data_IF_507698997406
#
_entry.id   IF_507698997406
#
_cell.length_a   1.000
_cell.length_b   1.000
_cell.length_c   1.000
_cell.angle_alpha   90.00
_cell.angle_beta   90.00
_cell.angle_gamma   90.00
#
_symmetry.space_group_name_H-M   'P 1'
#
loop_
_entity.id
_entity.type
_entity.pdbx_description
1 polymer ?
#
# COMPACT_ATOMS: atom_id res chain seq x y z
N UNK A 1 -2.19 20.75 -3.96
CA UNK A 1 -1.50 19.92 -3.22
C UNK A 1 -1.37 20.69 -1.63
N UNK A 2 -1.45 20.21 -0.50
CA UNK A 2 -1.45 20.92 1.12
C UNK A 2 -0.51 19.99 1.94
N UNK A 3 0.33 20.41 2.64
CA UNK A 3 0.62 19.58 3.59
C UNK A 3 -0.11 19.54 4.67
N UNK A 4 -0.12 17.81 5.23
CA UNK A 4 -1.53 17.59 6.22
C UNK A 4 -0.12 17.29 7.03
N UNK A 5 0.26 16.48 7.12
CA UNK A 5 2.06 15.94 8.09
C UNK A 5 3.13 15.58 7.54
N UNK A 6 4.08 15.40 8.73
CA UNK A 6 5.68 15.38 8.09
C UNK A 6 6.10 14.91 9.85
N UNK A 7 7.59 14.37 9.49
CA UNK A 7 7.84 13.81 10.71
C UNK A 7 8.59 12.31 10.11
N UNK A 8 8.11 11.69 9.38
CA UNK A 8 7.79 10.27 8.78
C UNK A 8 9.65 10.32 8.16
N UNK A 9 9.79 8.83 8.47
CA UNK A 9 11.26 8.91 7.55
C UNK A 9 10.72 8.12 6.01
N UNK A 10 9.86 6.82 6.05
CA UNK A 10 8.98 6.08 5.20
C UNK A 10 7.71 6.02 5.41
N UNK A 11 6.87 6.64 5.40
CA UNK A 11 6.17 6.44 5.57
C UNK A 11 5.21 6.04 4.37
N UNK A 12 4.49 4.92 5.18
CA UNK A 12 3.22 3.74 4.05
C UNK A 12 2.06 3.24 4.67
N UNK A 13 1.16 2.70 3.82
CA UNK A 13 0.04 2.43 4.62
C UNK A 13 -0.71 2.99 4.92
N UNK A 14 -0.70 4.18 4.56
CA UNK A 14 -1.97 5.38 4.99
C UNK A 14 -3.31 4.50 5.22
N UNK A 15 -3.94 5.17 6.01
CA UNK A 15 -5.90 4.23 6.41
C UNK A 15 -6.35 5.80 6.72
N UNK A 16 -7.68 5.88 5.96
CA UNK A 16 -8.51 6.70 7.25
C UNK A 16 -9.42 5.67 7.68
N UNK A 17 -10.02 6.10 8.92
CA UNK A 17 -10.65 5.42 9.43
C UNK A 17 -11.33 6.45 11.07
N UNK A 18 -12.76 6.44 10.74
CA UNK A 18 -13.09 7.22 11.73
C UNK A 18 -12.77 8.75 12.12
N UNK A 19 -12.55 9.48 10.86
CA UNK A 19 -11.75 10.72 11.18
C UNK A 19 -10.55 11.09 11.46
N UNK A 20 -9.49 10.08 11.47
CA UNK A 20 -8.32 10.30 11.64
C UNK A 20 -7.53 9.28 10.01
N UNK A 21 -6.48 9.71 10.67
CA UNK A 21 -5.91 9.49 9.67
C UNK A 21 -4.40 8.39 10.25
N UNK A 22 -4.30 6.90 10.15
CA UNK A 22 -2.86 6.05 10.68
C UNK A 22 -1.84 5.83 9.45
N UNK A 23 -1.25 5.68 9.91
CA UNK A 23 0.16 5.70 8.89
C UNK A 23 1.40 4.91 9.70
N UNK A 24 2.03 4.15 8.53
CA UNK A 24 3.05 3.26 9.15
C UNK A 24 4.67 3.83 8.85
N UNK A 25 5.41 4.06 9.34
CA UNK A 25 6.97 4.65 9.31
C UNK A 25 7.97 3.37 9.36
N UNK A 26 7.88 2.64 8.34
CA UNK A 26 8.66 1.61 8.24
C UNK A 26 10.07 1.54 8.54
N UNK A 27 10.89 2.88 8.46
CA UNK A 27 12.19 3.06 8.80
C UNK A 27 12.22 3.59 9.50
N UNK A 28 11.51 4.70 10.08
CA UNK A 28 11.18 5.15 11.63
C UNK A 28 11.00 4.27 12.82
N UNK A 29 10.08 3.15 12.28
CA UNK A 29 10.02 1.87 13.73
C UNK A 29 8.34 2.86 14.42
N UNK A 30 7.75 3.61 13.71
CA UNK A 30 6.77 4.02 14.69
C UNK A 30 5.59 3.81 13.62
N UNK A 31 3.76 3.98 14.61
CA UNK A 31 2.76 3.55 13.99
C UNK A 31 2.29 5.69 14.14
N UNK A 32 1.90 6.36 13.43
CA UNK A 32 1.79 7.56 13.27
C UNK A 32 -0.01 7.49 13.08
N UNK A 33 -0.45 8.47 13.92
CA UNK A 33 -1.94 8.80 14.05
C UNK A 33 -2.33 10.16 14.66
N UNK A 34 -3.69 10.93 14.03
CA UNK A 34 -4.00 12.12 14.20
C UNK A 34 -5.56 11.65 15.28
N UNK A 35 -5.58 10.31 15.91
CA UNK A 35 -6.75 10.50 16.30
C UNK A 35 -6.93 11.27 17.72
N UNK A 36 -5.71 10.99 18.57
CA UNK A 36 -5.75 12.11 19.83
C UNK A 36 -6.12 13.79 19.56
N UNK A 37 -6.55 13.89 17.95
CA UNK A 37 -6.31 15.31 17.59
C UNK A 37 -5.18 15.94 17.48
N UNK A 38 -4.02 15.65 17.56
CA UNK A 38 -3.34 15.89 17.00
C UNK A 38 -1.86 14.93 16.18
N UNK A 39 -1.47 15.16 14.91
CA UNK A 39 -0.46 14.34 14.90
C UNK A 39 0.81 13.61 15.53
N UNK A 40 0.78 12.53 15.93
CA UNK A 40 1.48 11.84 17.24
C UNK A 40 2.16 10.76 16.70
N UNK A 41 3.54 10.02 16.85
CA UNK A 41 4.18 8.57 16.70
C UNK A 41 4.35 8.16 17.70
N UNK A 42 3.67 6.70 17.79
CA UNK A 42 3.88 5.51 19.01
C UNK A 42 5.19 4.69 18.14
N UNK A 43 6.03 4.74 19.12
CA UNK A 43 7.36 3.75 18.58
C UNK A 43 6.57 2.24 18.78
N UNK A 44 7.09 1.65 18.20
CA UNK A 44 6.34 0.38 17.84
C UNK A 44 7.66 -0.97 17.50
N UNK A 45 7.61 -2.13 18.46
CA UNK A 45 8.57 -2.74 18.60
C UNK A 45 8.87 -3.73 17.57
N UNK A 46 7.44 -4.20 16.60
CA UNK A 46 7.21 -5.00 15.31
C UNK A 46 7.09 -3.63 14.42
N UNK A 47 7.46 -3.91 13.29
CA UNK A 47 7.44 -2.52 12.29
C UNK A 47 6.29 -2.99 11.20
N UNK A 48 5.19 -2.26 11.55
CA UNK A 48 4.20 -2.75 10.42
C UNK A 48 4.67 -2.36 9.17
N UNK A 49 3.78 -2.76 8.01
CA UNK A 49 4.05 -1.25 6.44
C UNK A 49 2.61 -1.32 6.39
N UNK A 50 1.90 -2.69 5.62
CA UNK A 50 0.34 -2.27 5.44
C UNK A 50 -0.40 -2.26 6.51
N UNK A 51 -1.59 -1.54 6.49
CA UNK A 51 -2.35 -1.16 7.67
C UNK A 51 -3.88 -1.53 7.20
N UNK A 52 -4.79 -1.84 8.04
CA UNK A 52 -5.96 -2.01 7.82
C UNK A 52 -7.27 -2.13 8.48
N UNK A 53 -8.30 -1.75 8.86
CA UNK A 53 -9.42 -1.83 9.64
C UNK A 53 -9.98 -3.41 9.51
N UNK A 54 -10.52 -4.01 10.34
CA UNK A 54 -11.28 -5.40 10.07
C UNK A 54 -12.38 -4.54 10.40
N UNK A 55 -14.00 -5.03 9.77
CA UNK A 55 -15.13 -5.03 10.16
C UNK A 55 -15.36 -4.53 11.43
N UNK A 56 -14.90 -4.99 12.46
CA UNK A 56 -15.20 -4.73 13.76
C UNK A 56 -14.31 -3.46 14.53
N UNK A 57 -14.02 -2.85 13.67
CA UNK A 57 -12.79 -1.38 13.70
C UNK A 57 -11.49 -2.00 14.75
N UNK A 58 -10.92 -3.08 14.79
CA UNK A 58 -9.77 -3.19 15.18
C UNK A 58 -9.00 -2.88 13.73
N UNK A 59 -7.33 -2.53 14.21
CA UNK A 59 -6.40 -2.19 13.15
C UNK A 59 -5.62 -3.32 13.19
N UNK A 60 -5.25 -3.89 12.15
CA UNK A 60 -4.77 -5.06 11.42
C UNK A 60 -3.66 -4.51 10.71
N UNK A 61 -2.44 -4.98 10.33
CA UNK A 61 -1.19 -4.84 9.92
C UNK A 61 0.16 -5.62 9.45
N UNK A 62 0.35 -5.60 8.43
CA UNK A 62 1.70 -6.60 7.56
C UNK A 62 2.95 -6.55 8.42
N UNK A 63 3.17 -7.27 9.50
CA UNK A 63 4.49 -6.99 10.12
C UNK A 63 5.51 -7.39 9.17
N UNK A 64 6.01 -6.44 8.57
CA UNK A 64 6.98 -6.46 7.23
C UNK A 64 8.03 -7.49 7.79
N UNK A 65 8.78 -8.12 8.68
CA UNK A 65 9.51 -8.74 8.96
C UNK A 65 9.55 -10.17 9.93
N UNK A 66 8.34 -10.31 9.91
CA UNK A 66 7.49 -11.32 10.80
C UNK A 66 6.94 -11.87 10.75
N UNK A 67 6.59 -12.33 9.52
CA UNK A 67 5.51 -13.43 8.60
C UNK A 67 4.38 -13.50 9.53
N UNK A 68 3.90 -12.74 10.06
CA UNK A 68 2.93 -12.73 10.41
C UNK A 68 1.99 -11.51 10.52
N UNK A 69 0.35 -11.23 10.46
CA UNK A 69 -0.42 -10.15 10.41
C UNK A 69 -0.21 -10.25 11.90
N UNK A 70 -0.57 -8.72 12.52
CA UNK A 70 -0.27 -8.07 14.01
C UNK A 70 -1.98 -7.27 13.99
N UNK A 71 -2.52 -7.49 15.31
CA UNK A 71 -3.87 -6.83 15.62
C UNK A 71 -2.95 -5.96 16.89
N UNK A 72 -3.36 -4.47 16.46
CA UNK A 72 -2.89 -3.63 17.33
C UNK A 72 -4.03 -3.31 18.54
N UNK A 73 -3.09 -2.99 19.68
CA UNK A 73 -3.83 -3.53 21.32
C UNK A 73 -3.48 -2.42 21.92
N UNK A 74 -4.00 -0.83 21.34
CA UNK A 74 -3.69 0.52 21.89
C UNK A 74 -1.88 0.74 22.35
N UNK A 75 -1.34 -0.52 22.38
CA UNK A 75 0.31 -0.01 22.85
C UNK A 75 1.28 -1.32 21.78
N UNK A 76 0.86 -2.77 21.20
CA UNK A 76 1.53 -3.24 20.51
C UNK A 76 0.64 -3.41 19.58
N UNK A 77 1.67 -3.77 18.58
CA UNK A 77 0.80 -5.27 17.43
C UNK A 77 1.12 -7.13 17.97
N UNK A 78 -0.19 -7.48 18.65
CA UNK A 78 -0.29 -8.96 18.89
C UNK A 78 -0.52 -9.67 17.79
N UNK A 79 -0.22 -10.96 17.51
CA UNK A 79 0.02 -11.60 16.52
C UNK A 79 -2.05 -11.97 16.20
N UNK A 80 -2.37 -11.32 15.20
CA UNK A 80 -3.72 -11.58 14.55
C UNK A 80 -4.03 -13.35 13.98
N UNK A 81 -2.80 -13.51 12.54
CA UNK A 81 -2.77 -14.16 11.87
C UNK A 81 -1.07 -14.86 11.97
N UNK A 82 -0.72 -16.04 11.42
CA UNK A 82 0.77 -16.47 11.41
C UNK A 82 0.81 -16.88 9.76
N UNK A 83 1.76 -16.37 9.52
CA UNK A 83 2.20 -16.88 7.72
C UNK A 83 3.39 -17.44 8.08
N UNK A 84 4.32 -18.09 8.96
CA UNK A 84 4.70 -18.70 8.73
C UNK A 84 5.15 -20.35 8.16
N UNK A 85 6.06 -20.82 7.16
CA UNK A 85 5.67 -21.86 6.11
C UNK A 85 4.70 -21.17 4.85
N UNK A 86 4.12 -19.96 5.18
CA UNK A 86 3.53 -19.69 4.19
C UNK A 86 4.42 -17.87 3.04
N UNK A 87 4.69 -17.06 3.85
CA UNK A 87 5.66 -16.38 3.66
C UNK A 87 7.42 -16.77 3.08
N UNK A 88 7.60 -16.18 2.31
CA UNK A 88 8.73 -16.32 1.76
C UNK A 88 9.76 -14.92 1.75
N UNK A 89 9.64 -13.79 2.20
CA UNK A 89 9.85 -12.20 1.66
C UNK A 89 9.37 -11.45 2.75
N UNK A 90 9.69 -10.21 2.82
CA UNK A 90 8.55 -9.22 4.06
C UNK A 90 7.24 -8.93 3.08
N UNK A 91 6.64 -8.91 4.26
CA UNK A 91 5.08 -8.33 3.95
C UNK A 91 5.13 -7.15 3.57
N UNK A 92 4.38 -6.28 2.71
CA UNK A 92 3.95 -5.20 1.95
C UNK A 92 2.67 -4.38 2.55
N UNK A 93 2.00 -4.16 1.61
CA UNK A 93 0.61 -3.72 1.58
C UNK A 93 -0.60 -4.93 2.13
N UNK A 94 -1.83 -4.42 3.09
CA UNK A 94 -2.66 -4.80 2.91
C UNK A 94 -4.18 -4.72 2.46
N UNK A 95 -5.13 -5.27 2.13
CA UNK A 95 -6.59 -4.63 2.09
C UNK A 95 -7.82 -5.98 3.01
N UNK A 96 -8.71 -5.61 3.40
CA UNK A 96 -9.58 -6.97 3.61
C UNK A 96 -10.92 -6.14 2.90
N UNK A 97 -11.67 -7.02 3.13
CA UNK A 97 -13.47 -7.75 2.51
C UNK A 97 -14.29 -7.34 3.56
N UNK A 98 -15.31 -7.13 3.28
CA UNK A 98 -16.70 -7.21 4.35
C UNK A 98 -17.19 -7.92 5.40
N UNK A 99 -16.44 -9.32 4.68
CA UNK A 99 -16.56 -10.74 5.15
C UNK A 99 -15.22 -10.87 6.50
N UNK A 100 -14.45 -9.91 5.82
CA UNK A 100 -13.32 -10.04 7.48
C UNK A 100 -12.04 -10.84 6.49
N UNK A 101 -12.15 -11.21 5.24
CA UNK A 101 -11.19 -11.75 4.58
C UNK A 101 -10.05 -10.81 4.69
N UNK A 102 -8.51 -11.12 5.01
CA UNK A 102 -7.53 -10.37 4.44
C UNK A 102 -6.86 -11.05 3.21
N UNK A 103 -6.58 -10.07 2.49
CA UNK A 103 -5.24 -10.13 1.18
C UNK A 103 -3.65 -8.86 1.60
N UNK A 104 -2.46 -10.28 1.67
CA UNK A 104 -1.69 -9.35 2.07
C UNK A 104 -0.62 -9.96 1.07
N UNK A 105 0.69 -9.09 0.25
CA UNK A 105 1.34 -9.21 -0.41
C UNK A 105 2.77 -9.65 0.31
N UNK A 106 3.81 -10.66 -0.14
CA UNK A 106 4.81 -10.85 0.16
C UNK A 106 6.15 -10.71 -0.92
N UNK A 107 6.75 -10.24 -0.60
CA UNK A 107 7.56 -9.73 -1.62
C UNK A 107 8.60 -10.73 -2.06
N UNK A 108 8.45 -12.11 -1.74
CA UNK A 108 9.60 -12.92 -1.59
C UNK A 108 10.52 -13.05 -1.60
N UNK A 109 11.43 -11.78 -1.55
CA UNK A 109 12.72 -11.38 -1.44
C UNK A 109 13.17 -10.58 -0.40
N UNK A 110 14.02 -10.26 0.09
CA UNK A 110 14.89 -9.09 1.07
C UNK A 110 15.64 -8.20 0.35
N UNK A 111 15.07 -7.99 -0.56
CA UNK A 111 15.52 -6.64 -1.34
C UNK A 111 16.69 -5.71 -0.90
N UNK A 112 16.11 -4.91 0.36
CA UNK A 112 16.97 -4.14 1.38
C UNK A 112 18.35 -5.12 1.85
N UNK A 113 18.28 -6.36 1.92
CA UNK A 113 19.16 -6.80 2.38
C UNK A 113 20.46 -7.42 1.14
N UNK A 114 19.99 -6.81 0.22
CA UNK A 114 20.66 -7.14 -1.22
C UNK A 114 20.18 -9.04 -1.81
N UNK A 115 19.29 -9.50 -1.46
CA UNK A 115 18.68 -10.74 -1.92
C UNK A 115 18.37 -10.83 -3.59
N UNK A 116 19.01 -11.68 -4.38
CA UNK A 116 18.50 -11.47 -5.74
C UNK A 116 16.96 -11.51 -6.09
N UNK A 117 16.65 -10.86 -6.91
CA UNK A 117 15.06 -10.69 -7.28
C UNK A 117 14.53 -12.21 -7.46
N UNK A 118 13.07 -12.21 -6.79
CA UNK A 118 12.61 -13.34 -7.00
C UNK A 118 11.09 -13.04 -7.10
N UNK A 119 9.77 -13.52 -8.12
CA UNK A 119 8.81 -13.40 -7.30
C UNK A 119 7.85 -13.28 -6.14
N UNK A 120 7.38 -12.60 -6.30
CA UNK A 120 6.60 -12.47 -4.48
C UNK A 120 5.24 -13.56 -4.70
N UNK A 121 4.80 -13.41 -4.03
CA UNK A 121 3.19 -13.98 -4.02
C UNK A 121 2.41 -13.21 -2.88
N UNK A 122 0.88 -13.62 -3.37
CA UNK A 122 -0.37 -12.93 -2.71
C UNK A 122 -0.38 -13.91 -1.51
N UNK A 123 -0.69 -13.18 -0.14
CA UNK A 123 -1.54 -14.46 0.71
C UNK A 123 -2.83 -14.24 1.40
N UNK A 124 -3.61 -14.76 1.14
CA UNK A 124 -4.85 -14.88 1.80
C UNK A 124 -5.15 -15.29 3.46
N UNK A 125 -5.77 -14.36 4.43
CA UNK A 125 -6.09 -14.93 5.28
C UNK A 125 -7.75 -14.67 5.87
N UNK A 126 -8.28 -16.11 5.63
CA UNK A 126 -9.88 -16.29 5.96
C UNK A 126 -10.23 -15.41 7.37
N UNK A 127 -11.23 -14.69 7.20
CA UNK A 127 -12.01 -14.88 8.16
C UNK A 127 -12.05 -15.69 9.55
N UNK A 128 -12.27 -16.91 9.53
CA UNK A 128 -11.93 -18.34 10.43
C UNK A 128 -10.04 -18.18 10.71
N UNK A 129 -9.53 -17.19 10.12
CA UNK A 129 -8.03 -17.25 10.48
C UNK A 129 -7.35 -18.16 9.94
N UNK A 130 -7.99 -19.32 8.91
CA UNK A 130 -7.08 -19.67 8.31
C UNK A 130 -6.32 -18.91 6.98
N UNK A 131 -5.03 -19.80 6.44
CA UNK A 131 -4.24 -18.75 6.09
C UNK A 131 -3.54 -20.01 5.16
N UNK A 132 -3.68 -19.12 3.45
CA UNK A 132 -3.35 -20.38 2.03
C UNK A 132 -2.50 -18.89 1.05
N UNK A 133 -1.55 -19.69 0.37
CA UNK A 133 -1.45 -18.94 -0.68
C UNK A 133 -2.39 -18.48 -1.83
N UNK A 134 -2.99 -18.06 -2.14
CA UNK A 134 -3.57 -16.87 -2.92
C UNK A 134 -3.04 -16.65 -4.91
N UNK A 135 -2.04 -16.42 -4.52
CA UNK A 135 -1.71 -16.90 -5.89
C UNK A 135 -0.18 -15.97 -5.82
N UNK A 136 0.89 -17.06 -6.98
CA UNK A 136 2.00 -17.14 -7.08
C UNK A 136 2.67 -15.96 -8.38
N UNK A 137 3.76 -16.12 -8.32
CA UNK A 137 4.70 -15.37 -9.36
C UNK A 137 3.91 -13.74 -9.65
N UNK A 138 4.29 -13.04 -8.18
CA UNK A 138 3.83 -11.52 -8.60
C UNK A 138 4.98 -10.91 -8.29
N UNK A 139 5.91 -9.83 -9.55
CA UNK A 139 6.84 -9.26 -9.80
C UNK A 139 6.49 -7.69 -8.66
N UNK A 140 7.40 -8.19 -7.49
CA UNK A 140 7.45 -6.78 -6.78
C UNK A 140 6.40 -6.27 -6.12
N UNK A 141 4.98 -7.42 -5.53
CA UNK A 141 3.91 -6.69 -5.15
C UNK A 141 4.39 -5.50 -4.18
N UNK A 142 3.12 -4.35 -4.20
CA UNK A 142 3.12 -3.29 -3.27
C UNK A 142 1.46 -3.29 -3.16
N UNK A 143 0.76 -2.44 -3.55
CA UNK A 143 -0.30 -1.77 -3.21
C UNK A 143 -1.41 -2.59 -3.74
N UNK A 144 -2.51 -3.12 -2.71
CA UNK A 144 -3.32 -3.65 -3.01
C UNK A 144 -5.22 -2.98 -2.69
N UNK A 145 -5.52 -3.16 -3.60
CA UNK A 145 -7.41 -3.12 -3.46
C UNK A 145 -8.32 -4.11 -4.36
N UNK A 146 -9.40 -3.95 -3.05
CA UNK A 146 -10.84 -4.65 -3.89
C UNK A 146 -11.57 -3.65 -4.53
N UNK A 147 -12.12 -4.05 -5.47
CA UNK A 147 -13.20 -3.22 -6.40
C UNK A 147 -14.33 -4.04 -6.95
N UNK A 148 -15.23 -3.57 -7.35
CA UNK A 148 -16.56 -4.56 -7.58
C UNK A 148 -17.24 -5.04 -6.66
N UNK A 149 -17.32 -4.30 -5.37
CA UNK A 149 -17.84 -4.57 -4.21
C UNK A 149 -17.29 -5.96 -3.87
N UNK A 150 -15.63 -6.39 -4.00
CA UNK A 150 -14.90 -7.12 -3.08
C UNK A 150 -15.03 -8.11 -4.37
N UNK A 151 -15.62 -8.41 -5.67
CA UNK A 151 -15.67 -9.94 -6.50
C UNK A 151 -13.91 -9.29 -7.56
N UNK A 152 -13.69 -8.44 -7.31
CA UNK A 152 -12.35 -8.23 -8.15
C UNK A 152 -10.85 -7.66 -6.93
N UNK A 153 -9.63 -8.12 -6.91
CA UNK A 153 -8.51 -8.18 -5.78
C UNK A 153 -7.35 -7.51 -7.00
N UNK A 154 -7.03 -6.65 -6.72
CA UNK A 154 -5.53 -5.58 -7.75
C UNK A 154 -4.91 -5.53 -7.10
N UNK A 155 -3.38 -5.64 -7.68
CA UNK A 155 -1.99 -5.26 -6.95
C UNK A 155 -1.27 -4.78 -7.90
N UNK A 156 -0.92 -3.71 -7.53
CA UNK A 156 0.32 -3.41 -7.70
C UNK A 156 1.22 -4.15 -8.02
N UNK A 157 2.27 -4.30 -9.46
CA UNK A 157 3.59 -5.16 -9.85
C UNK A 157 4.36 -4.09 -10.15
N UNK A 158 5.32 -3.68 -9.18
CA UNK A 158 6.27 -2.43 -9.33
C UNK A 158 7.50 -2.56 -10.05
N UNK A 159 7.82 -4.27 -10.12
CA UNK A 159 8.92 -4.55 -11.19
C UNK A 159 8.55 -4.59 -12.53
N UNK A 160 6.77 -5.32 -12.93
CA UNK A 160 6.36 -5.21 -13.72
C UNK A 160 5.68 -4.00 -14.34
N UNK A 161 5.50 -3.23 -13.71
CA UNK A 161 5.45 -1.64 -14.11
C UNK A 161 3.86 -1.93 -14.51
N UNK A 162 2.82 -2.97 -13.66
CA UNK A 162 1.31 -2.91 -14.18
C UNK A 162 0.46 -2.88 -12.95
N UNK A 163 -0.98 -2.55 -13.26
CA UNK A 163 -1.91 -3.52 -12.24
C UNK A 163 -1.94 -4.79 -12.99
N UNK A 164 -2.15 -6.02 -11.94
CA UNK A 164 -3.12 -6.85 -12.06
C UNK A 164 -4.18 -7.42 -11.05
N UNK A 165 -5.13 -7.52 -12.01
CA UNK A 165 -6.68 -7.48 -11.22
C UNK A 165 -6.79 -9.51 -11.20
N UNK A 166 -7.41 -10.18 -10.60
CA UNK A 166 -7.89 -11.22 -9.79
C UNK A 166 -9.07 -11.44 -9.92
N UNK A 167 -10.31 -12.46 -10.35
CA UNK A 167 -11.63 -12.58 -9.60
C UNK A 167 -11.46 -13.37 -8.81
N UNK A 168 -12.21 -12.53 -7.35
CA UNK A 168 -12.33 -13.18 -5.85
C UNK A 168 -14.00 -14.29 -6.32
N UNK A 169 -13.53 -15.23 -5.89
CA UNK A 169 -14.75 -16.56 -5.69
C UNK A 169 -15.55 -16.35 -4.12
N UNK A 170 -16.16 -16.44 -4.49
CA UNK A 170 -17.45 -16.65 -3.54
C UNK A 170 -16.93 -17.28 -1.82
N UNK A 171 -15.41 -18.43 -2.11
CA UNK A 171 -15.04 -18.43 -0.69
C UNK A 171 -13.18 -17.66 -0.73
N UNK A 172 -13.33 -16.65 -1.44
CA UNK A 172 -12.27 -15.48 -1.28
C UNK A 172 -11.27 -16.49 -2.23
N UNK A 173 -10.71 -17.58 -3.07
CA UNK A 173 -9.80 -18.18 -3.67
C UNK A 173 -9.50 -16.65 -4.87
N UNK A 174 -8.79 -16.46 -5.21
CA UNK A 174 -8.34 -15.72 -6.01
C UNK A 174 -8.11 -16.76 -8.07
N UNK A 175 -8.62 -16.16 -8.65
CA UNK A 175 -8.73 -16.38 -9.87
C UNK A 175 -8.79 -15.88 -11.31
N UNK A 176 -9.00 -16.11 -12.58
CA UNK A 176 -9.18 -14.86 -13.59
C UNK A 176 -7.79 -13.85 -13.60
N UNK A 177 -6.58 -14.54 -13.66
CA UNK A 177 -5.11 -13.71 -13.50
C UNK A 177 -5.57 -12.86 -15.04
N UNK A 178 -5.33 -11.64 -14.92
CA UNK A 178 -5.61 -10.79 -15.93
C UNK A 178 -4.89 -9.04 -16.01
N UNK A 179 -4.31 -8.57 -16.84
CA UNK A 179 -3.71 -7.35 -16.27
C UNK A 179 -5.01 -6.57 -16.68
N UNK A 180 -4.85 -5.31 -15.53
CA UNK A 180 -5.63 -4.02 -15.03
C UNK A 180 -5.33 -2.92 -15.80
N UNK A 181 -4.01 -2.82 -15.87
CA UNK A 181 -3.63 -1.31 -16.40
C UNK A 181 -1.96 -1.60 -16.62
N UNK A 182 -1.31 -1.08 -17.76
CA UNK A 182 0.04 -0.96 -18.20
C UNK A 182 0.05 0.70 -17.21
N UNK A 183 1.05 0.43 -16.15
CA UNK A 183 1.18 1.66 -15.51
C UNK A 183 2.58 2.51 -16.66
N UNK A 184 3.33 1.20 -17.40
CA UNK A 184 4.36 1.87 -17.93
C UNK A 184 3.57 2.52 -19.26
N UNK A 185 2.43 2.03 -19.81
CA UNK A 185 2.16 2.62 -21.35
C UNK A 185 1.68 3.98 -20.97
N UNK A 186 1.17 4.05 -19.50
CA UNK A 186 -0.31 5.04 -19.08
C UNK A 186 0.82 5.92 -18.46
N UNK A 187 1.32 6.56 -17.84
CA UNK A 187 2.28 7.36 -16.79
C UNK A 187 3.10 7.14 -16.83
N UNK A 188 4.06 6.68 -17.97
CA UNK A 188 6.10 6.16 -18.56
C UNK A 188 6.36 5.61 -18.16
N UNK A 189 7.60 5.06 -19.20
CA UNK A 189 8.37 3.97 -18.99
C UNK A 189 9.08 3.75 -17.43
N UNK A 190 9.51 4.97 -16.50
CA UNK A 190 9.83 5.30 -15.31
C UNK A 190 8.90 4.81 -14.15
N UNK A 191 7.65 4.75 -14.94
CA UNK A 191 6.78 4.95 -13.55
C UNK A 191 6.90 3.52 -12.75
N UNK A 192 6.66 3.48 -11.38
CA UNK A 192 7.14 2.10 -10.57
C UNK A 192 5.45 2.08 -9.79
N UNK A 193 4.32 1.34 -9.76
CA UNK A 193 3.34 1.51 -9.22
C UNK A 193 3.88 0.90 -7.67
N UNK A 194 2.68 1.12 -6.75
CA UNK A 194 3.30 1.14 -5.51
C UNK A 194 2.18 1.19 -4.38
N UNK A 195 1.59 2.26 -3.62
CA UNK A 195 0.38 1.76 -3.04
C UNK A 195 -0.52 2.39 -3.70
N UNK A 196 -1.27 1.72 -3.81
CA UNK A 196 -3.03 2.16 -4.81
C UNK A 196 -4.47 2.36 -3.43
N UNK A 197 -5.30 2.97 -3.83
CA UNK A 197 -6.47 2.64 -3.38
C UNK A 197 -7.53 2.93 -4.08
N UNK A 198 -8.34 1.97 -3.77
CA UNK A 198 -10.14 2.09 -4.96
C UNK A 198 -11.05 3.21 -4.33
N UNK A 199 -11.15 4.22 -5.40
CA UNK A 199 -12.52 4.74 -4.86
C UNK A 199 -13.39 4.16 -6.26
N UNK A 200 -14.93 4.89 -6.23
CA UNK A 200 -16.13 4.74 -7.24
C UNK A 200 -15.67 5.27 -8.45
N UNK A 201 -14.42 6.34 -8.56
CA UNK A 201 -13.94 6.66 -9.93
C UNK A 201 -13.12 5.93 -10.64
N UNK A 202 -12.30 4.80 -9.89
CA UNK A 202 -11.21 3.84 -10.75
C UNK A 202 -10.10 3.81 -9.29
N UNK A 203 -8.89 3.59 -9.70
CA UNK A 203 -8.16 3.23 -8.93
C UNK A 203 -6.90 4.24 -8.82
N UNK A 204 -6.62 4.88 -7.80
CA UNK A 204 -5.50 5.73 -7.73
C UNK A 204 -4.13 5.10 -7.58
N UNK A 205 -2.99 5.24 -8.19
CA UNK A 205 -1.93 4.45 -8.17
C UNK A 205 -1.04 6.19 -7.73
N UNK A 206 -0.22 5.50 -6.60
CA UNK A 206 1.14 5.85 -6.37
C UNK A 206 2.36 5.79 -6.93
N UNK A 207 3.08 6.04 -8.14
CA UNK A 207 4.11 5.59 -9.40
C UNK A 207 4.89 6.36 -8.51
N UNK A 208 6.01 5.82 -7.91
CA UNK A 208 7.00 6.32 -6.98
C UNK A 208 8.05 6.85 -7.91
N UNK A 209 8.85 6.38 -9.06
CA UNK A 209 9.52 7.29 -9.57
C UNK A 209 9.22 7.63 -11.38
N UNK A 210 7.31 7.97 -11.38
CA UNK A 210 6.68 8.72 -12.06
C UNK A 210 6.69 9.67 -11.95
N UNK A 211 6.88 10.12 -10.42
CA UNK A 211 6.55 11.50 -9.94
C UNK A 211 5.14 11.97 -9.69
N UNK A 212 4.13 10.58 -9.64
CA UNK A 212 2.76 11.42 -10.31
C UNK A 212 2.33 10.34 -9.27
N UNK A 213 1.10 10.65 -8.91
CA UNK A 213 -0.31 9.98 -8.36
C UNK A 213 -1.27 9.78 -9.84
N UNK A 214 -1.78 8.85 -10.05
CA UNK A 214 -2.33 8.17 -11.51
C UNK A 214 -3.70 8.00 -10.78
N UNK A 215 -4.59 8.14 -11.53
CA UNK A 215 -6.68 7.62 -11.46
C UNK A 215 -6.25 7.01 -12.57
N UNK A 216 -6.18 5.58 -12.71
CA UNK A 216 -6.68 4.73 -13.86
C UNK A 216 -7.97 3.77 -13.54
N UNK A 217 -8.77 3.23 -14.57
CA UNK A 217 -10.16 2.47 -14.56
C UNK A 217 -10.10 1.90 -16.14
N UNK A 218 -9.75 -0.05 -15.63
CA UNK A 218 -9.93 -0.27 -16.66
C UNK A 218 -9.02 -0.06 -18.18
N UNK A 219 -7.74 -0.31 -17.77
CA UNK A 219 -6.73 -0.02 -18.50
C UNK A 219 -6.07 1.74 -19.34
N UNK A 220 -6.98 2.55 -18.37
CA UNK A 220 -7.26 3.68 -18.97
C UNK A 220 -7.06 5.08 -18.03
N UNK A 221 -5.83 5.80 -18.20
CA UNK A 221 -5.46 7.25 -17.64
C UNK A 221 -7.10 7.62 -17.71
N UNK A 222 -7.20 8.10 -16.54
CA UNK A 222 -8.34 9.08 -16.29
C UNK A 222 -7.81 10.60 -15.65
N UNK A 223 -6.97 10.28 -14.65
CA UNK A 223 -6.24 11.87 -14.14
C UNK A 223 -4.95 11.34 -13.56
N UNK A 224 -4.48 12.68 -13.60
CA UNK A 224 -3.01 12.24 -13.21
C UNK A 224 -2.33 13.61 -12.37
N UNK A 225 -1.55 13.56 -11.42
CA UNK A 225 -1.48 14.94 -10.13
C UNK A 225 0.25 14.17 -10.04
N UNK A 226 1.18 15.73 -10.97
CA UNK A 226 2.19 15.06 -10.52
C UNK A 226 3.08 15.94 -9.28
N UNK A 227 3.93 15.17 -8.64
CA UNK A 227 4.42 15.50 -7.07
C UNK A 227 5.57 16.08 -7.36
N UNK A 228 6.34 16.66 -8.23
CA UNK A 228 7.32 17.52 -8.81
C UNK A 228 8.74 16.97 -8.29
N UNK A 229 9.32 16.84 -7.55
CA UNK A 229 10.49 16.09 -7.08
C UNK A 229 10.45 14.77 -6.44
N UNK A 230 8.58 15.29 -5.68
CA UNK A 230 8.72 14.45 -4.56
C UNK A 230 8.15 12.64 -5.46
N UNK A 231 8.91 11.68 -4.27
CA UNK A 231 8.15 10.23 -5.12
C UNK A 231 7.32 9.72 -3.84
N UNK A 232 5.97 9.59 -4.70
CA UNK A 232 4.81 9.18 -4.50
C UNK A 232 4.69 7.73 -3.55
N UNK A 233 4.51 7.29 -2.41
CA UNK A 233 5.02 6.29 -2.03
C UNK A 233 3.53 5.26 -1.92
N UNK A 234 2.54 6.00 -0.95
CA UNK A 234 1.28 5.19 -0.92
C UNK A 234 0.23 6.85 -1.09
N UNK A 235 -1.12 6.04 -1.14
CA UNK A 235 -2.36 6.97 -0.63
C UNK A 235 -3.76 6.36 -0.28
N UNK A 236 -4.37 7.11 0.35
CA UNK A 236 -6.12 6.69 0.65
C UNK A 236 -6.53 7.93 0.56
N UNK A 237 -8.08 7.72 0.38
CA UNK A 237 -9.14 8.89 0.48
C UNK A 237 -9.29 9.03 2.26
N UNK A 238 -9.71 10.36 2.07
CA UNK A 238 -9.83 10.97 3.79
C UNK A 238 -11.32 10.92 4.35
N UNK A 239 -12.41 9.96 3.30
CA UNK A 239 -13.52 10.30 3.13
C UNK A 239 -14.89 11.50 3.27
N UNK A 240 -14.02 12.52 2.33
CA UNK A 240 -14.52 13.65 2.05
C UNK A 240 -14.18 13.94 0.25
N UNK A 241 -13.76 13.15 0.09
CA UNK A 241 -13.38 13.02 -1.12
C UNK A 241 -12.18 13.19 -2.13
N UNK A 242 -11.24 13.68 -0.99
CA UNK A 242 -9.92 14.07 -0.84
C UNK A 242 -8.85 13.19 -0.72
N UNK A 243 -7.81 13.05 -1.23
CA UNK A 243 -6.57 11.95 -1.23
C UNK A 243 -5.60 12.51 -0.01
N UNK A 244 -5.11 11.61 0.74
CA UNK A 244 -3.87 11.71 1.72
C UNK A 244 -3.07 10.84 0.38
N UNK A 245 -1.77 11.60 0.46
CA UNK A 245 -0.60 10.93 -0.34
C UNK A 245 0.64 10.97 0.75
N UNK A 246 1.30 10.04 0.85
CA UNK A 246 2.50 9.91 1.48
C UNK A 246 4.13 10.17 0.18
N UNK A 247 4.65 11.11 0.72
CA UNK A 247 5.62 11.66 -0.43
C UNK A 247 6.82 11.83 -0.01
N UNK A 248 7.91 10.98 -0.36
CA UNK A 248 9.15 10.77 0.15
C UNK A 248 10.12 12.27 -0.86
N UNK A 249 10.73 12.70 0.00
CA UNK A 249 11.80 13.72 -0.49
C UNK A 249 13.19 13.26 0.26
N UNK A 250 14.13 13.38 -0.99
CA UNK A 250 15.40 12.27 -0.82
C UNK A 250 16.75 13.43 -0.39
N UNK A 251 16.35 14.59 -0.78
CA UNK A 251 17.31 15.45 -0.65
C UNK A 251 18.00 15.84 -1.95
N UNK A 252 17.16 14.98 -3.16
CA UNK A 252 18.04 15.46 -4.61
C UNK A 252 18.89 13.45 -4.55
N UNK A 253 19.23 13.22 -3.71
CA UNK A 253 19.81 12.17 -4.10
C UNK A 253 18.92 10.68 -3.99
N UNK A 254 19.60 10.04 -5.39
CA UNK A 254 19.06 8.21 -5.95
C UNK A 254 18.30 8.00 -4.86
N UNK A 255 16.72 7.51 -5.35
CA UNK A 255 15.96 7.24 -4.07
C UNK A 255 16.74 5.48 -3.34
N UNK A 256 17.24 4.78 -4.27
CA UNK A 256 17.62 3.58 -3.64
C UNK A 256 19.03 3.55 -2.54
N UNK A 257 19.63 5.03 -3.00
CA UNK A 257 20.62 5.17 -1.65
C UNK A 257 20.23 6.00 -0.71
N UNK A 258 19.35 7.38 -0.78
CA UNK A 258 18.66 7.55 0.16
C UNK A 258 17.36 6.53 1.29
N UNK A 259 17.17 5.51 0.88
CA UNK A 259 16.42 4.38 1.40
C UNK A 259 17.82 3.80 1.94
N UNK A 260 18.55 2.93 1.92
CA UNK A 260 19.97 2.41 2.05
C UNK A 260 20.55 3.17 3.03
N UNK A 261 20.66 4.21 2.88
CA UNK A 261 21.37 5.52 4.64
C UNK A 261 20.37 6.21 5.16
N UNK A 262 18.82 6.16 5.11
CA UNK A 262 17.94 6.26 6.11
C UNK A 262 17.82 7.58 5.54
N UNK A 263 18.20 8.56 4.98
CA UNK A 263 18.21 9.86 4.51
C UNK A 263 17.40 10.27 3.82
N UNK A 264 16.06 9.94 3.73
CA UNK A 264 14.43 10.12 3.65
C UNK A 264 13.87 10.60 4.19
N UNK A 265 12.95 11.60 4.41
CA UNK A 265 11.85 12.15 4.97
C UNK A 265 10.17 12.46 4.19
N UNK A 266 9.61 12.02 5.00
CA UNK A 266 8.48 11.52 4.42
C UNK A 266 7.27 12.43 4.99
N UNK A 267 6.46 13.54 3.67
CA UNK A 267 5.33 13.85 4.40
C UNK A 267 4.30 13.45 3.64
N UNK A 268 2.88 13.41 4.58
CA UNK A 268 1.64 13.45 4.04
C UNK A 268 0.94 14.48 3.58
N UNK A 269 0.98 14.46 2.19
CA UNK A 269 -0.02 15.47 1.08
C UNK A 269 -1.47 15.40 1.35
N UNK A 270 -2.04 16.56 1.07
CA UNK A 270 -3.59 16.63 0.94
C UNK A 270 -3.79 16.95 -0.41
N UNK A 271 -4.63 15.81 -1.61
CA UNK A 271 -4.63 16.68 -3.26
C UNK A 271 -6.34 16.19 -2.74
N UNK A 272 -6.87 17.74 -3.86
CA UNK A 272 -8.14 17.63 -4.11
C UNK A 272 -7.53 17.23 -5.72
N UNK A 273 -8.89 16.13 -5.82
CA UNK A 273 -9.46 15.20 -6.86
C UNK A 273 -9.31 16.08 -7.91
N UNK A 274 -10.07 17.68 -7.82
CA UNK A 274 -10.04 18.77 -9.08
C UNK A 274 -8.76 19.43 -9.33
N UNK A 275 -7.58 19.14 -8.62
CA UNK A 275 -6.26 19.24 -9.10
C UNK A 275 -5.84 18.40 -10.42
N UNK A 276 -6.39 17.74 -10.30
CA UNK A 276 -5.86 16.65 -11.33
C UNK A 276 -6.04 17.13 -12.53
N UNK A 277 -5.26 17.02 -13.31
CA UNK A 277 -5.34 16.87 -14.77
C UNK A 277 -6.07 15.27 -15.91
N UNK A 278 -6.97 15.97 -15.85
CA UNK A 278 -8.29 14.62 -16.69
C UNK A 278 -7.78 14.89 -17.95
N UNK A 279 -7.60 13.45 -18.15
CA UNK A 279 -7.06 13.24 -19.75
C UNK A 279 -8.55 12.83 -20.38
N UNK A 280 -8.50 14.15 -21.70
CA UNK A 280 -9.85 13.80 -22.49
C UNK A 280 -9.96 12.55 -22.91
#
# INVERSE_FOLDING_TARGET
>A
MRTYATGMTWGEGPRWHDGALWLSDTQGGRLWSDRSGSWTATDVESVPNGLWFLPDGRLVAAMMHEKRIGVWTGERFATHADLDGLATGPLGDLVGDRHGNLYVDDVGFAAHAGEPPRPGRLLRIAADGSADVAAEGIEFPNGLALIDDGRTLVVAETTAQRLTAFTVGADGRLGDRREYADIAALVGASARPDGIWATPDGIWVATTSGHAVALVRDGRLLARVDTGQGFPIACCADGAGRLLVTLADTGGRPLGEALADRRVSTSVVLIDPSEAHRTT
#
